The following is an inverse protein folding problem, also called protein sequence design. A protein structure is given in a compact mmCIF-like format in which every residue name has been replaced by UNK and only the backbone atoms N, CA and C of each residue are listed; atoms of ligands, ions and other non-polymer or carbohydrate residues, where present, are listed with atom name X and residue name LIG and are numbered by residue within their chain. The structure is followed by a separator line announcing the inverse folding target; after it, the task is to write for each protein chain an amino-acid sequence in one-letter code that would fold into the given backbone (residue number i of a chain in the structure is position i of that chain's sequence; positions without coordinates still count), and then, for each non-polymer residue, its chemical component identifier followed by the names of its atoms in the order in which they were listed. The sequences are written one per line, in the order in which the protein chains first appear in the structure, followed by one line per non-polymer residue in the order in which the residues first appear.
data_IF_546619999632
#
_entry.id   IF_546619999632
#
_cell.length_a   1.000
_cell.length_b   1.000
_cell.length_c   1.000
_cell.angle_alpha   90.00
_cell.angle_beta   90.00
_cell.angle_gamma   90.00
#
_symmetry.space_group_name_H-M   'P 1'
#
loop_
_entity.id
_entity.type
_entity.pdbx_description
1 polymer ?
#
# COMPACT_ATOMS: atom_id res chain seq x y z
N UNK A 1 -1.87 1.19 2.90
CA UNK A 1 -2.98 1.46 2.01
C UNK A 1 -3.13 2.98 1.72
N UNK A 2 -3.36 3.62 0.61
CA UNK A 2 -3.54 5.02 0.27
C UNK A 2 -4.75 5.78 1.25
N UNK A 3 -4.69 6.46 2.01
CA UNK A 3 -6.20 6.99 2.19
C UNK A 3 -7.40 7.35 1.27
N UNK A 4 -8.82 7.19 1.55
CA UNK A 4 -9.63 7.30 1.13
C UNK A 4 -9.94 8.96 1.04
N UNK A 5 -9.27 9.63 1.91
CA UNK A 5 -9.72 10.60 1.71
C UNK A 5 -8.70 11.50 0.68
N UNK A 6 -7.79 11.15 0.51
CA UNK A 6 -7.31 11.55 -0.69
C UNK A 6 -7.63 10.96 -2.22
N UNK A 7 -7.94 9.72 -2.06
CA UNK A 7 -8.68 9.37 -3.47
C UNK A 7 -10.13 10.22 -3.80
N UNK A 8 -10.85 10.48 -2.79
CA UNK A 8 -12.15 11.37 -2.97
C UNK A 8 -11.67 12.56 -3.37
N UNK A 9 -10.90 13.19 -3.48
CA UNK A 9 -10.50 14.66 -4.30
C UNK A 9 -10.34 14.08 -5.58
N UNK A 10 -10.06 13.59 -6.28
CA UNK A 10 -10.06 13.41 -7.49
C UNK A 10 -11.51 12.56 -7.72
N UNK A 11 -12.39 11.19 -6.84
CA UNK A 11 -13.19 10.58 -7.33
C UNK A 11 -14.36 11.35 -6.44
N UNK A 12 -15.06 12.46 -6.33
CA UNK A 12 -15.88 12.66 -4.86
C UNK A 12 -17.15 12.84 -4.79
N UNK A 13 -17.23 12.37 -6.49
CA UNK A 13 -19.43 11.47 -6.38
C UNK A 13 -18.56 10.12 -6.40
N UNK A 14 -18.15 9.58 -6.01
CA UNK A 14 -17.96 7.76 -5.86
C UNK A 14 -18.24 7.60 -4.48
N UNK A 15 -18.77 6.43 -4.49
CA UNK A 15 -19.69 5.79 -3.31
C UNK A 15 -18.02 5.32 -2.31
N UNK A 16 -17.79 4.85 -1.11
CA UNK A 16 -16.96 4.16 -0.60
C UNK A 16 -16.42 3.00 -0.63
N UNK A 17 -17.03 2.57 -1.42
CA UNK A 17 -17.55 1.11 -2.26
C UNK A 17 -16.19 1.07 -3.26
N UNK A 18 -16.81 2.11 -4.00
CA UNK A 18 -15.67 1.98 -5.47
C UNK A 18 -14.68 2.73 -4.88
N UNK A 19 -14.54 3.42 -4.48
CA UNK A 19 -13.12 4.73 -3.75
C UNK A 19 -12.36 3.30 -3.13
N UNK A 20 -12.86 2.22 -2.45
CA UNK A 20 -11.83 1.33 -2.25
C UNK A 20 -11.30 0.14 -3.03
N UNK A 21 -11.94 -0.21 -4.27
CA UNK A 21 -11.57 -0.97 -5.39
C UNK A 21 -10.53 0.02 -6.19
N UNK A 22 -10.68 1.33 -6.35
CA UNK A 22 -9.27 2.13 -6.88
C UNK A 22 -8.14 2.10 -5.59
N UNK A 23 -8.67 2.02 -4.25
CA UNK A 23 -7.38 1.87 -3.60
C UNK A 23 -6.74 0.66 -3.74
N UNK A 24 -6.89 -0.41 -4.14
CA UNK A 24 -6.73 -1.77 -3.85
C UNK A 24 -5.99 -1.96 -5.50
N UNK A 25 -6.87 -1.25 -6.60
CA UNK A 25 -5.92 -1.27 -7.45
C UNK A 25 -4.64 -0.47 -7.75
N UNK A 26 -4.54 1.03 -7.25
CA UNK A 26 -3.85 1.76 -7.15
C UNK A 26 -2.55 1.16 -5.93
N UNK A 27 -3.15 -0.04 -4.64
CA UNK A 27 -2.16 -0.38 -4.09
C UNK A 27 -1.58 -1.86 -5.00
N UNK A 28 -2.06 -2.71 -5.59
CA UNK A 28 -1.99 -3.84 -6.53
C UNK A 28 -0.51 -3.42 -7.94
N UNK A 29 -0.88 -1.98 -8.40
CA UNK A 29 0.18 -1.27 -9.20
C UNK A 29 1.19 -0.91 -8.36
N UNK A 30 1.13 -0.28 -7.11
CA UNK A 30 2.65 -0.04 -6.89
C UNK A 30 3.26 -1.39 -6.22
N UNK A 31 2.50 -1.93 -5.43
CA UNK A 31 3.33 -3.42 -5.37
C UNK A 31 4.09 -3.95 -6.17
N UNK A 32 3.25 -3.68 -7.60
CA UNK A 32 3.96 -4.57 -9.12
C UNK A 32 5.22 -3.43 -9.65
N UNK A 33 4.65 -2.53 -9.66
CA UNK A 33 6.03 -1.69 -9.77
C UNK A 33 7.25 -1.67 -8.99
N UNK A 34 6.86 -1.82 -7.92
CA UNK A 34 7.99 -1.76 -6.74
C UNK A 34 8.71 -3.20 -6.75
N UNK A 35 7.99 -3.85 -7.36
CA UNK A 35 8.41 -5.68 -7.63
C UNK A 35 9.67 -5.43 -8.73
N UNK A 36 8.67 -4.91 -9.73
CA UNK A 36 9.71 -4.41 -11.14
C UNK A 36 10.83 -4.10 -11.03
N UNK A 37 10.40 -2.94 -10.17
CA UNK A 37 12.51 -2.45 -10.12
C UNK A 37 13.43 -2.69 -8.93
N UNK A 38 12.87 -3.04 -7.59
CA UNK A 38 13.67 -3.30 -7.12
C UNK A 38 13.68 -5.35 -6.62
N UNK A 39 12.90 -5.80 -7.43
CA UNK A 39 13.27 -7.50 -7.32
C UNK A 39 12.85 -8.08 -6.41
N UNK A 40 12.62 -9.07 -6.45
CA UNK A 40 12.38 -9.45 -5.14
C UNK A 40 13.10 -9.56 -3.75
N UNK A 41 13.76 -8.89 -3.54
CA UNK A 41 14.43 -7.94 -2.35
C UNK A 41 13.21 -7.15 -1.53
N UNK A 42 12.55 -6.39 -2.37
CA UNK A 42 11.10 -5.51 -1.65
C UNK A 42 10.39 -6.01 -1.33
N UNK A 43 10.10 -7.72 -1.57
CA UNK A 43 9.06 -8.31 -0.66
C UNK A 43 9.41 -8.95 0.79
N UNK A 44 11.20 -9.10 0.65
CA UNK A 44 11.79 -9.72 2.19
C UNK A 44 11.61 -9.42 3.09
N UNK A 45 11.41 -7.81 3.46
CA UNK A 45 11.23 -7.32 4.67
C UNK A 45 9.77 -7.26 5.26
N UNK A 46 8.91 -7.46 4.44
CA UNK A 46 7.67 -7.06 5.23
C UNK A 46 7.20 -8.16 6.28
N UNK A 47 7.71 -9.81 6.33
CA UNK A 47 7.47 -10.18 7.04
C UNK A 47 8.18 -10.24 8.40
N UNK A 48 9.28 -9.33 8.11
CA UNK A 48 10.27 -9.15 9.71
C UNK A 48 9.79 -7.49 10.36
N UNK A 49 8.51 -6.96 10.01
CA UNK A 49 7.74 -5.37 10.31
C UNK A 49 6.83 -5.73 11.71
N UNK A 50 7.15 -6.96 11.94
CA UNK A 50 5.81 -7.16 13.29
C UNK A 50 6.64 -7.91 14.58
N UNK A 51 7.78 -7.82 14.75
CA UNK A 51 8.49 -8.09 15.81
C UNK A 51 9.43 -7.20 16.52
N UNK A 52 8.78 -6.80 17.67
CA UNK A 52 9.43 -6.39 18.78
C UNK A 52 10.82 -4.86 18.62
N UNK A 53 9.95 -3.99 19.19
CA UNK A 53 10.98 -3.30 20.00
C UNK A 53 12.09 -3.77 21.15
N UNK A 54 13.03 -4.84 20.35
CA UNK A 54 14.07 -5.24 21.36
C UNK A 54 15.76 -4.65 20.05
N UNK A 55 15.79 -3.25 20.18
CA UNK A 55 17.00 -3.45 21.42
C UNK A 55 17.23 -1.57 21.47
N UNK A 56 17.09 -1.38 22.62
CA UNK A 56 17.92 -0.06 22.56
C UNK A 56 18.36 -0.48 24.22
N UNK A 57 19.61 -0.44 24.49
CA UNK A 57 20.54 -0.22 25.01
C UNK A 57 22.02 -0.19 24.83
#
# INVERSE_FOLDING_TARGET
MLPLDVIRKYYPVLSDEELKEIQEVVYLLACAVMQHVYGSKWMGDFEEVDQEEKWRV
#
